data_IF_582513264590
#
_entry.id   IF_582513264590
#
_cell.length_a   1.000
_cell.length_b   1.000
_cell.length_c   1.000
_cell.angle_alpha   90.00
_cell.angle_beta   90.00
_cell.angle_gamma   90.00
#
_symmetry.space_group_name_H-M   'P 1'
#
loop_
_entity.id
_entity.type
_entity.pdbx_description
1 polymer ?
#
# COMPACT_ATOMS: atom_id res chain seq x y z
N UNK A 1 -1.06 -8.45 -17.06
CA UNK A 1 -1.27 -7.58 -15.92
C UNK A 1 -0.15 -7.65 -15.16
N UNK A 2 0.43 -6.81 -14.21
CA UNK A 2 0.99 -7.09 -12.80
C UNK A 2 0.33 -6.38 -11.79
N UNK A 3 0.36 -7.05 -10.52
CA UNK A 3 0.01 -6.42 -9.30
C UNK A 3 0.65 -6.67 -8.40
N UNK A 4 1.38 -5.15 -7.64
CA UNK A 4 2.02 -5.17 -6.49
C UNK A 4 1.21 -5.38 -5.38
N UNK A 5 1.71 -5.95 -4.26
CA UNK A 5 0.94 -5.77 -3.31
C UNK A 5 1.57 -4.52 -2.37
N UNK A 6 1.00 -3.70 -1.65
CA UNK A 6 1.52 -2.77 -1.20
C UNK A 6 1.96 -2.94 0.40
N UNK A 7 -0.06 -3.67 0.99
CA UNK A 7 0.26 -3.99 2.10
C UNK A 7 -1.12 -4.85 2.22
N UNK A 8 -1.49 -5.76 3.18
CA UNK A 8 -2.27 -6.34 3.41
C UNK A 8 -2.56 -7.04 4.86
N UNK A 9 -2.67 -5.67 5.55
CA UNK A 9 -3.48 -5.94 6.93
C UNK A 9 -4.54 -5.05 6.68
N UNK A 10 -5.28 -5.18 8.19
CA UNK A 10 -6.65 -4.25 7.98
C UNK A 10 -6.42 -3.15 8.64
N UNK A 11 -4.82 -2.73 8.95
CA UNK A 11 -4.62 -1.58 9.41
C UNK A 11 -2.73 -1.61 9.49
N UNK A 12 -2.21 -0.05 9.85
CA UNK A 12 -1.00 -0.57 10.20
C UNK A 12 -0.51 -0.77 11.56
N UNK A 13 0.61 -2.01 11.68
CA UNK A 13 0.58 -2.47 12.89
C UNK A 13 1.98 -3.32 12.92
N UNK A 14 2.89 -3.06 13.87
CA UNK A 14 3.63 -3.72 14.58
C UNK A 14 3.47 -5.12 15.29
N UNK A 15 4.00 -6.17 14.59
CA UNK A 15 3.65 -7.30 15.14
C UNK A 15 5.47 -8.19 15.28
N UNK A 16 4.89 -9.02 16.34
CA UNK A 16 6.47 -9.83 16.68
C UNK A 16 7.03 -10.54 15.50
N UNK A 17 8.12 -10.57 15.13
CA UNK A 17 8.90 -11.35 14.08
C UNK A 17 9.95 -12.03 14.68
N UNK A 18 10.11 -13.21 14.05
CA UNK A 18 11.33 -14.28 14.43
C UNK A 18 13.31 -12.93 14.71
N UNK A 19 13.16 -11.94 13.69
CA UNK A 19 14.42 -11.27 13.64
C UNK A 19 14.35 -9.63 14.04
N UNK A 20 12.93 -9.71 15.25
CA UNK A 20 12.53 -8.14 15.87
C UNK A 20 10.68 -7.72 15.36
N UNK A 21 10.74 -6.60 15.53
CA UNK A 21 9.35 -6.08 15.06
C UNK A 21 8.81 -6.18 13.53
N UNK A 22 8.24 -6.45 13.01
CA UNK A 22 7.78 -6.50 11.78
C UNK A 22 6.79 -5.52 11.33
N UNK A 23 6.51 -4.65 10.58
CA UNK A 23 6.12 -3.61 10.02
C UNK A 23 4.87 -4.16 9.07
N UNK A 24 3.75 -4.00 9.07
CA UNK A 24 2.18 -4.55 8.66
C UNK A 24 1.77 -3.34 8.15
N UNK A 25 1.80 -3.31 6.74
CA UNK A 25 0.67 -2.26 6.39
C UNK A 25 -0.56 -2.09 5.91
N UNK A 26 -1.28 -1.04 5.90
CA UNK A 26 -2.99 -1.34 5.48
C UNK A 26 -3.11 -1.49 4.21
N UNK A 27 -4.17 -2.42 3.59
CA UNK A 27 -4.36 -2.82 2.50
C UNK A 27 -4.09 -1.94 1.14
N UNK A 28 -3.50 -2.13 0.69
CA UNK A 28 -3.56 -1.76 -0.79
C UNK A 28 -2.41 -2.22 -2.27
N UNK A 29 -2.93 -1.84 -2.97
CA UNK A 29 -2.35 -2.28 -4.80
C UNK A 29 -1.74 -1.24 -5.61
N UNK A 30 -0.64 -1.14 -6.11
CA UNK A 30 -0.25 -0.95 -7.17
C UNK A 30 -0.46 -1.79 -8.62
N UNK A 31 -1.56 -1.51 -9.26
CA UNK A 31 -1.75 -2.12 -10.78
C UNK A 31 -1.07 -1.84 -11.88
N UNK A 32 -0.55 -1.98 -12.70
CA UNK A 32 0.68 -1.51 -13.65
C UNK A 32 1.39 -0.55 -13.71
N UNK A 33 1.52 -0.04 -12.54
CA UNK A 33 2.35 0.98 -12.01
C UNK A 33 1.59 2.50 -12.06
N UNK A 34 0.43 2.48 -12.58
CA UNK A 34 -0.30 3.61 -13.07
C UNK A 34 -1.61 3.43 -12.46
N UNK A 35 -2.10 2.77 -11.59
CA UNK A 35 -3.46 2.65 -10.80
C UNK A 35 -3.36 2.31 -9.60
N UNK A 36 -3.69 3.02 -8.37
CA UNK A 36 -3.76 2.40 -6.76
C UNK A 36 -4.67 2.22 -6.77
N UNK A 37 -5.48 0.98 -6.18
CA UNK A 37 -6.46 0.42 -5.42
C UNK A 37 -6.28 0.80 -3.54
N UNK A 38 -7.03 1.35 -2.96
CA UNK A 38 -6.57 2.80 -2.00
C UNK A 38 -5.27 2.86 -1.21
N UNK A 39 -5.37 3.98 -0.86
CA UNK A 39 -4.14 4.83 -0.63
C UNK A 39 -3.59 5.15 0.69
N UNK A 40 -4.35 4.29 1.77
CA UNK A 40 -3.58 4.80 3.26
C UNK A 40 -2.26 4.07 3.42
N UNK A 41 -1.47 3.43 2.35
CA UNK A 41 0.09 2.68 2.39
C UNK A 41 1.12 3.54 1.76
N UNK A 42 0.39 4.10 0.51
CA UNK A 42 1.14 5.11 -0.75
C UNK A 42 2.63 5.28 0.26
N UNK A 43 2.70 6.14 0.89
CA UNK A 43 3.37 7.02 1.45
C UNK A 43 4.68 6.36 1.84
N UNK A 44 4.57 5.41 2.72
CA UNK A 44 5.10 4.29 3.45
C UNK A 44 5.94 3.52 2.79
N UNK A 45 5.29 2.96 1.20
CA UNK A 45 5.75 2.37 0.25
C UNK A 45 6.40 1.91 -1.17
N UNK A 46 6.05 3.49 -1.58
CA UNK A 46 6.41 3.83 -2.74
C UNK A 46 7.50 5.13 -2.91
N UNK A 47 8.99 4.81 -3.21
CA UNK A 47 9.21 6.48 -3.25
C UNK A 47 8.62 7.16 -4.40
N UNK A 48 8.86 8.45 -4.30
CA UNK A 48 8.23 9.67 -5.20
C UNK A 48 8.46 9.31 -6.52
N UNK A 49 9.06 8.89 -7.43
CA UNK A 49 9.59 8.23 -8.56
C UNK A 49 8.29 7.76 -9.38
N UNK A 50 7.27 6.36 -8.51
CA UNK A 50 6.69 5.76 -8.69
C UNK A 50 5.22 6.12 -8.31
N UNK A 51 5.25 7.09 -7.47
CA UNK A 51 3.78 7.97 -7.00
C UNK A 51 3.55 8.65 -8.35
N UNK A 52 4.37 9.49 -8.71
CA UNK A 52 4.55 10.13 -10.06
C UNK A 52 3.65 9.56 -11.06
N UNK A 53 4.09 8.35 -10.86
CA UNK A 53 3.56 7.41 -12.39
C UNK A 53 1.60 6.84 -12.07
N UNK A 54 1.72 7.26 -11.07
CA UNK A 54 0.15 6.93 -10.63
C UNK A 54 -0.75 8.09 -11.63
N UNK A 55 -1.84 7.63 -12.22
CA UNK A 55 -2.65 8.22 -13.03
C UNK A 55 -4.30 7.82 -12.55
N UNK A 56 -4.48 6.73 -12.05
CA UNK A 56 -5.53 7.15 -10.87
C UNK A 56 -5.98 6.03 -9.70
N UNK A 57 -6.66 7.08 -8.98
CA UNK A 57 -6.41 6.33 -7.87
C UNK A 57 -7.89 5.76 -7.54
N UNK A 58 -8.11 4.45 -6.86
CA UNK A 58 -9.61 3.81 -6.57
C UNK A 58 -9.65 3.76 -4.83
N UNK A 59 -11.03 4.04 -4.74
CA UNK A 59 -10.81 4.33 -3.47
C UNK A 59 -11.50 2.81 -2.94
N UNK A 60 -12.06 2.05 -2.36
CA UNK A 60 -12.90 1.20 -2.22
C UNK A 60 -14.26 1.66 -1.16
N UNK A 61 -13.30 2.62 -0.11
CA UNK A 61 -14.29 3.02 0.75
C UNK A 61 -13.42 4.21 1.43
N UNK A 62 -14.48 4.46 2.79
CA UNK A 62 -14.01 6.32 2.96
C UNK A 62 -13.08 5.74 4.69
N UNK A 63 -13.00 4.80 4.99
CA UNK A 63 -11.78 4.53 5.75
C UNK A 63 -10.33 4.88 5.93
N UNK A 64 -9.46 5.09 6.55
CA UNK A 64 -8.26 5.87 6.17
C UNK A 64 -7.10 4.60 6.42
N UNK A 65 -7.48 3.47 6.20
CA UNK A 65 -6.70 2.60 6.41
C UNK A 65 -6.10 2.18 4.66
#
# INVERSE_FOLDING_TARGET
MNVRVLGCHGSAQLVVGENGPLQCGTCGFLINEALLLDAGTVGSRLFLEEQRRIRVVLLTHLHFD
#
